data_IF_649185280553
#
_entry.id   IF_649185280553
#
_cell.length_a   1.000
_cell.length_b   1.000
_cell.length_c   1.000
_cell.angle_alpha   90.00
_cell.angle_beta   90.00
_cell.angle_gamma   90.00
#
_symmetry.space_group_name_H-M   'P 1'
#
loop_
_entity.id
_entity.type
_entity.pdbx_description
1 polymer ?
#
# COMPACT_ATOMS: atom_id res chain seq x y z
N UNK A 1 8.50 6.34 -16.41
CA UNK A 1 8.10 6.85 -14.99
C UNK A 1 9.18 6.65 -14.07
N UNK A 2 9.50 7.50 -12.80
CA UNK A 2 11.09 7.51 -11.78
C UNK A 2 10.11 7.71 -10.45
N UNK A 3 9.93 7.02 -9.49
CA UNK A 3 9.87 7.43 -8.11
C UNK A 3 10.90 7.12 -7.34
N UNK A 4 11.21 8.28 -7.03
CA UNK A 4 12.60 8.14 -5.67
C UNK A 4 11.11 8.11 -4.28
N UNK A 5 11.44 6.80 -3.91
CA UNK A 5 11.10 6.34 -2.29
C UNK A 5 11.62 6.25 -1.01
N UNK A 6 12.07 7.39 -0.24
CA UNK A 6 12.45 7.68 0.91
C UNK A 6 11.95 7.21 2.12
N UNK A 7 12.80 6.27 2.95
CA UNK A 7 12.27 6.00 4.46
C UNK A 7 12.96 7.04 5.19
N UNK A 8 12.38 7.46 6.36
CA UNK A 8 12.36 8.29 7.22
C UNK A 8 12.67 8.07 8.89
N UNK A 9 14.09 8.16 9.04
CA UNK A 9 14.67 7.85 10.64
C UNK A 9 14.45 8.68 11.51
N UNK A 10 15.30 8.91 12.02
CA UNK A 10 15.52 9.48 13.57
C UNK A 10 16.98 10.21 13.53
N UNK A 11 17.62 11.25 13.55
CA UNK A 11 18.63 11.88 13.18
C UNK A 11 19.95 10.84 13.37
N UNK A 12 20.21 9.67 14.40
CA UNK A 12 20.79 8.89 14.29
C UNK A 12 21.03 7.37 13.50
N UNK A 13 20.00 7.48 12.90
CA UNK A 13 19.41 6.13 11.83
C UNK A 13 20.20 6.39 10.51
N UNK A 14 19.33 7.98 10.37
CA UNK A 14 19.68 8.82 8.69
C UNK A 14 18.34 8.12 8.44
N UNK A 15 18.80 8.31 6.84
CA UNK A 15 17.21 8.58 5.63
C UNK A 15 17.88 7.27 4.85
N UNK A 16 16.91 6.23 4.23
CA UNK A 16 17.17 5.34 3.64
C UNK A 16 16.49 5.53 2.07
N UNK A 17 17.04 5.38 1.07
CA UNK A 17 15.95 5.87 -0.30
C UNK A 17 16.20 4.99 -1.07
N UNK A 18 15.37 4.49 -1.96
CA UNK A 18 15.36 3.63 -3.36
C UNK A 18 14.19 4.23 -4.84
N UNK A 19 14.99 4.38 -5.77
CA UNK A 19 14.57 4.58 -7.23
C UNK A 19 13.96 3.64 -7.78
N UNK A 20 12.30 3.68 -7.80
CA UNK A 20 12.32 3.04 -8.80
C UNK A 20 11.47 3.00 -10.01
N UNK A 21 11.84 2.45 -11.20
CA UNK A 21 10.74 3.20 -11.94
C UNK A 21 10.14 1.36 -12.84
N UNK A 22 9.33 1.36 -13.98
CA UNK A 22 8.64 0.57 -14.30
C UNK A 22 9.02 -0.59 -14.93
N UNK A 23 10.68 -0.85 -14.65
CA UNK A 23 11.43 -2.37 -14.56
C UNK A 23 11.08 -2.98 -13.38
N UNK A 24 10.47 -2.22 -12.51
CA UNK A 24 9.67 -2.49 -10.74
C UNK A 24 11.61 -2.96 -10.36
N UNK A 25 13.06 -2.90 -11.02
CA UNK A 25 14.69 -3.10 -10.36
C UNK A 25 14.93 -1.68 -9.74
N UNK A 26 15.32 -1.93 -8.51
CA UNK A 26 15.88 -0.99 -8.10
C UNK A 26 17.18 -0.53 -8.51
N UNK A 27 17.17 0.81 -9.14
CA UNK A 27 18.09 1.33 -9.90
C UNK A 27 19.43 2.03 -9.31
N UNK A 28 18.69 2.59 -7.89
CA UNK A 28 18.97 3.22 -7.03
C UNK A 28 19.06 2.64 -5.34
N UNK A 29 20.03 2.97 -4.51
CA UNK A 29 19.51 2.52 -3.35
C UNK A 29 20.65 3.01 -2.35
N UNK A 30 20.06 3.86 -1.11
CA UNK A 30 20.83 4.64 -0.42
C UNK A 30 20.72 4.52 1.14
N UNK A 31 21.48 4.38 1.96
CA UNK A 31 21.42 4.18 3.46
C UNK A 31 21.77 4.88 4.56
N UNK A 32 21.24 5.51 5.23
CA UNK A 32 21.84 6.26 6.25
C UNK A 32 22.33 7.87 5.91
N UNK A 33 21.83 8.25 4.89
CA UNK A 33 21.92 10.01 4.32
C UNK A 33 21.60 10.67 5.34
N UNK A 34 22.06 11.62 5.68
CA UNK A 34 21.96 13.25 5.82
C UNK A 34 20.58 13.57 4.95
N UNK A 35 19.91 14.85 5.35
CA UNK A 35 19.18 15.40 4.37
C UNK A 35 19.48 16.01 3.36
N UNK A 36 20.51 16.97 3.66
CA UNK A 36 21.23 17.34 2.37
C UNK A 36 21.79 16.61 1.43
N UNK A 37 21.92 15.23 1.32
CA UNK A 37 21.97 14.65 0.43
C UNK A 37 20.74 14.22 -0.22
N UNK A 38 19.70 14.13 0.35
CA UNK A 38 18.20 13.85 -0.32
C UNK A 38 18.22 15.01 -1.50
N UNK A 39 18.87 16.40 -1.35
CA UNK A 39 18.82 16.95 -2.41
C UNK A 39 19.23 17.23 -3.89
N UNK A 40 20.59 16.24 -3.34
CA UNK A 40 22.14 15.97 -4.46
C UNK A 40 21.16 14.68 -4.89
N UNK A 41 20.86 13.20 -4.14
CA UNK A 41 19.91 12.46 -5.04
C UNK A 41 19.06 12.54 -5.78
N UNK A 42 18.24 13.77 -5.19
CA UNK A 42 16.93 14.16 -6.17
C UNK A 42 17.70 14.78 -7.48
N UNK A 43 18.54 15.39 -7.76
CA UNK A 43 19.38 16.07 -9.10
C UNK A 43 20.10 15.36 -9.91
N UNK A 44 20.49 14.44 -8.62
CA UNK A 44 21.22 13.40 -9.98
C UNK A 44 20.46 12.41 -10.60
N UNK A 45 19.52 11.90 -9.89
CA UNK A 45 18.27 11.13 -10.06
C UNK A 45 17.34 11.38 -11.19
N UNK A 46 16.82 12.53 -10.73
CA UNK A 46 15.66 13.20 -11.47
C UNK A 46 14.27 12.33 -11.46
N UNK A 47 13.78 12.11 -10.34
CA UNK A 47 12.76 11.15 -10.65
C UNK A 47 11.68 12.28 -10.66
N UNK A 48 10.53 11.31 -11.27
CA UNK A 48 8.83 12.12 -11.73
C UNK A 48 8.21 12.61 -10.58
N UNK A 49 8.69 11.81 -8.93
CA UNK A 49 7.87 12.07 -7.82
C UNK A 49 8.74 12.01 -6.96
N UNK A 50 8.49 12.00 -5.60
CA UNK A 50 9.10 12.06 -4.61
C UNK A 50 8.35 11.38 -3.12
N UNK A 51 8.55 10.15 -2.42
CA UNK A 51 7.35 9.26 -1.81
C UNK A 51 8.23 9.50 -0.53
N UNK A 52 7.84 10.15 0.94
CA UNK A 52 8.24 10.17 1.42
C UNK A 52 7.54 9.32 2.91
N UNK A 53 8.24 8.75 3.81
CA UNK A 53 7.57 7.98 4.70
C UNK A 53 8.34 8.81 5.85
N UNK A 54 6.62 10.21 5.86
CA UNK A 54 6.66 10.84 7.15
C UNK A 54 5.58 11.62 7.04
N UNK A 55 5.23 11.85 7.98
CA UNK A 55 3.99 13.63 7.84
C UNK A 55 4.88 14.67 7.25
N UNK A 56 4.47 15.92 6.60
CA UNK A 56 5.14 16.78 5.80
C UNK A 56 5.33 17.76 6.98
N UNK A 57 3.77 18.18 7.87
CA UNK A 57 4.08 19.09 9.15
C UNK A 57 3.53 18.76 10.07
N UNK A 58 3.13 19.35 11.41
CA UNK A 58 2.94 19.23 11.85
C UNK A 58 0.89 18.97 11.93
N UNK A 59 0.27 18.53 12.86
CA UNK A 59 -1.23 18.95 11.95
C UNK A 59 -1.90 20.01 12.79
N UNK A 60 -3.26 20.30 12.64
CA UNK A 60 -3.64 21.26 12.19
C UNK A 60 -4.91 21.23 13.37
N UNK A 61 -5.78 19.93 12.94
CA UNK A 61 -6.81 19.70 13.63
C UNK A 61 -6.65 19.46 14.99
N UNK A 62 -7.99 20.25 15.96
CA UNK A 62 -8.31 19.83 16.93
C UNK A 62 -8.59 18.17 17.17
N UNK A 63 -7.61 17.53 18.08
CA UNK A 63 -8.01 16.48 18.33
C UNK A 63 -6.72 15.45 18.57
N UNK A 64 -5.52 15.81 18.76
CA UNK A 64 -4.00 15.32 18.76
C UNK A 64 -3.25 14.73 17.25
N UNK A 65 -4.47 14.24 16.14
CA UNK A 65 -4.21 13.40 15.00
C UNK A 65 -4.73 14.12 13.67
N UNK A 66 -4.30 13.99 12.81
CA UNK A 66 -4.41 14.60 11.41
C UNK A 66 -6.03 13.95 10.61
N UNK A 67 -6.63 14.49 9.72
CA UNK A 67 -7.73 13.85 9.08
C UNK A 67 -7.36 12.10 8.24
N UNK A 68 -6.61 12.48 7.28
CA UNK A 68 -5.63 11.46 6.82
C UNK A 68 -5.12 10.30 7.92
N UNK A 69 -5.00 10.20 9.17
CA UNK A 69 -4.82 9.55 9.92
C UNK A 69 -6.12 8.68 10.66
N UNK A 70 -7.09 9.70 11.06
CA UNK A 70 -8.52 9.66 11.39
C UNK A 70 -9.18 8.39 10.10
N UNK A 71 -9.23 9.04 9.07
CA UNK A 71 -9.61 8.08 7.88
C UNK A 71 -8.93 6.52 7.52
N UNK A 72 -7.63 6.59 7.46
CA UNK A 72 -7.16 5.47 7.14
C UNK A 72 -7.02 4.39 8.39
N UNK A 73 -7.64 4.76 9.72
CA UNK A 73 -7.91 3.86 10.72
C UNK A 73 -9.32 3.42 10.13
N UNK A 74 -10.18 3.71 9.71
CA UNK A 74 -11.81 2.92 9.48
C UNK A 74 -11.22 2.22 8.86
N UNK A 75 -10.26 2.10 7.78
CA UNK A 75 -10.00 1.05 7.14
C UNK A 75 -9.17 -0.37 7.95
N UNK A 76 -8.55 -0.25 9.41
CA UNK A 76 -8.08 -1.04 10.45
C UNK A 76 -6.46 -0.68 10.23
N UNK A 77 -6.21 0.47 9.22
CA UNK A 77 -4.98 0.70 9.37
C UNK A 77 -4.00 1.39 10.18
N UNK A 78 -3.96 1.14 11.34
CA UNK A 78 -3.14 1.95 12.36
C UNK A 78 -2.01 2.83 12.46
N UNK A 79 -2.03 4.38 12.48
CA UNK A 79 -0.92 5.47 12.43
C UNK A 79 -0.68 5.93 13.21
N UNK A 80 0.53 6.07 13.98
CA UNK A 80 0.54 6.92 14.62
C UNK A 80 0.03 8.59 14.71
N UNK A 81 -0.41 9.07 15.54
CA UNK A 81 -1.24 10.26 15.61
C UNK A 81 0.10 11.42 15.48
N UNK A 82 0.04 12.02 14.38
CA UNK A 82 0.53 13.55 14.25
C UNK A 82 0.13 14.60 15.31
N UNK A 83 1.13 15.36 16.02
CA UNK A 83 0.66 16.23 16.84
C UNK A 83 0.06 17.52 16.26
N UNK A 84 -0.63 18.21 16.81
CA UNK A 84 -1.36 19.30 16.44
C UNK A 84 -0.38 20.51 16.88
N UNK A 85 0.00 20.00 18.12
CA UNK A 85 0.67 21.36 19.46
C UNK A 85 2.19 20.95 19.48
N UNK A 86 2.97 20.98 18.51
CA UNK A 86 4.45 21.04 18.87
C UNK A 86 4.82 20.67 19.99
N UNK A 87 4.21 21.87 20.75
CA UNK A 87 4.75 22.02 22.63
C UNK A 87 4.59 20.48 23.08
N UNK A 88 3.78 19.15 22.55
CA UNK A 88 3.50 17.79 22.70
C UNK A 88 4.06 17.04 22.25
N UNK A 89 5.00 17.38 21.59
CA UNK A 89 6.15 16.96 20.93
C UNK A 89 7.60 17.14 20.72
N UNK A 90 7.82 17.16 21.90
CA UNK A 90 9.26 17.63 22.74
C UNK A 90 9.89 16.59 23.23
N UNK A 91 9.39 15.41 23.02
CA UNK A 91 10.17 14.14 23.00
C UNK A 91 11.04 13.95 22.39
N UNK A 92 12.37 13.31 22.18
CA UNK A 92 13.09 12.75 21.26
C UNK A 92 12.73 11.57 20.28
N UNK A 93 11.05 10.69 20.65
CA UNK A 93 10.49 9.99 19.80
C UNK A 93 9.94 10.72 18.75
N UNK A 94 9.52 12.33 18.54
CA UNK A 94 9.30 12.58 17.50
C UNK A 94 10.51 13.50 17.05
N UNK A 95 11.40 13.23 16.99
CA UNK A 95 12.58 13.70 15.88
C UNK A 95 12.83 13.17 14.46
N UNK A 96 11.70 12.30 14.16
CA UNK A 96 12.24 11.29 12.57
C UNK A 96 10.89 12.28 12.04
N UNK A 97 9.90 12.51 13.04
CA UNK A 97 8.99 13.83 12.38
C UNK A 97 9.45 15.24 11.78
N UNK A 98 10.28 15.90 12.46
CA UNK A 98 11.07 16.77 12.03
C UNK A 98 12.33 16.47 10.91
N UNK A 99 12.88 15.34 11.02
CA UNK A 99 13.16 15.09 10.17
C UNK A 99 12.59 14.96 8.72
N UNK A 100 11.24 14.37 8.54
CA UNK A 100 10.59 14.27 7.41
C UNK A 100 10.09 15.77 7.04
N UNK A 101 9.98 16.60 7.77
CA UNK A 101 10.08 18.19 7.53
C UNK A 101 11.00 18.91 6.83
N UNK A 102 12.09 18.28 7.36
CA UNK A 102 13.36 19.23 6.82
C UNK A 102 13.70 18.40 5.46
N UNK A 103 13.40 16.77 5.11
CA UNK A 103 13.20 15.82 3.90
C UNK A 103 11.93 16.65 2.96
N UNK A 104 10.87 17.33 3.29
CA UNK A 104 9.89 17.64 2.32
C UNK A 104 10.57 19.31 1.72
N UNK A 105 10.81 19.88 2.58
CA UNK A 105 11.61 21.07 2.82
C UNK A 105 12.87 20.92 1.63
N UNK A 106 13.79 20.16 1.78
CA UNK A 106 14.95 19.61 0.94
C UNK A 106 14.23 19.54 -0.64
N UNK A 107 13.03 18.90 -0.79
CA UNK A 107 12.49 18.16 -1.42
C UNK A 107 11.81 19.79 -2.33
N UNK A 108 11.22 20.10 -1.69
CA UNK A 108 11.08 21.45 -2.46
C UNK A 108 11.60 22.47 -2.97
N UNK A 109 12.62 22.60 -2.66
CA UNK A 109 13.90 23.41 -2.79
C UNK A 109 14.48 23.09 -4.10
N UNK A 110 14.24 21.55 -4.49
CA UNK A 110 14.71 20.97 -6.09
C UNK A 110 13.15 21.22 -6.71
N UNK A 111 12.58 21.96 -6.42
CA UNK A 111 10.78 21.40 -7.07
C UNK A 111 10.11 20.91 -6.96
N UNK A 112 9.91 19.94 -6.24
CA UNK A 112 9.27 18.89 -5.86
C UNK A 112 8.41 19.38 -4.45
N UNK A 113 7.28 20.58 -4.65
CA UNK A 113 6.33 20.64 -3.73
C UNK A 113 5.64 19.96 -3.17
N UNK A 114 5.44 19.95 -1.89
CA UNK A 114 4.17 19.40 -1.43
C UNK A 114 2.93 19.00 -2.28
N UNK A 115 2.22 17.40 -2.31
CA UNK A 115 0.91 17.45 -3.19
C UNK A 115 0.31 17.30 -1.95
N UNK A 116 -0.69 18.32 -2.57
CA UNK A 116 -1.91 18.36 -1.98
C UNK A 116 -3.46 17.32 -2.48
N UNK A 117 -3.54 17.86 -3.62
CA UNK A 117 -4.08 16.99 -5.16
C UNK A 117 -3.79 17.31 -6.75
N UNK A 118 -4.67 16.15 -7.09
CA UNK A 118 -4.19 16.24 -8.79
C UNK A 118 -2.93 15.81 -9.33
N UNK A 119 -2.68 15.96 -9.95
CA UNK A 119 -1.15 15.02 -10.47
C UNK A 119 -0.06 15.33 -9.13
N UNK A 120 0.47 13.91 -9.14
CA UNK A 120 1.63 14.00 -8.74
C UNK A 120 2.94 13.88 -9.39
N UNK A 121 2.99 14.35 -10.27
CA UNK A 121 4.08 14.65 -11.31
C UNK A 121 5.03 15.92 -10.68
N UNK A 122 6.12 15.76 -10.70
CA UNK A 122 6.79 16.85 -9.92
C UNK A 122 6.79 17.24 -8.22
N UNK A 123 6.19 16.55 -7.43
CA UNK A 123 5.57 16.84 -6.32
C UNK A 123 6.43 15.78 -5.34
N UNK A 124 6.52 16.20 -4.11
CA UNK A 124 6.59 15.38 -2.70
C UNK A 124 5.16 14.83 -2.28
N UNK A 125 5.61 13.69 -1.69
CA UNK A 125 3.97 13.05 -1.66
C UNK A 125 4.67 12.16 -0.41
N UNK A 126 3.35 12.26 0.47
CA UNK A 126 3.15 11.62 2.03
C UNK A 126 3.15 10.12 2.14
N UNK A 127 3.64 9.09 2.07
CA UNK A 127 3.36 7.65 1.99
C UNK A 127 3.63 6.99 3.57
N UNK A 128 2.74 5.94 3.72
CA UNK A 128 3.00 5.47 4.97
C UNK A 128 2.79 3.81 4.49
N UNK A 129 4.30 3.35 4.52
CA UNK A 129 4.56 1.88 3.63
C UNK A 129 4.18 0.69 4.58
N UNK A 130 3.69 0.85 5.69
CA UNK A 130 2.56 0.23 6.21
C UNK A 130 1.09 0.09 5.79
N UNK A 131 0.45 0.91 5.44
CA UNK A 131 -0.57 1.46 4.42
C UNK A 131 -0.37 0.90 3.32
N UNK A 132 1.00 1.14 2.24
CA UNK A 132 0.82 0.70 1.00
C UNK A 132 1.16 -0.77 1.09
N UNK A 133 1.57 -1.43 2.00
CA UNK A 133 1.32 -2.59 1.87
C UNK A 133 0.28 -3.27 2.47
N UNK A 134 -0.65 -2.80 3.01
CA UNK A 134 -1.83 -3.53 3.51
C UNK A 134 -2.96 -3.52 1.83
N UNK A 135 -2.51 -2.18 1.06
CA UNK A 135 -3.37 -2.00 0.26
C UNK A 135 -3.40 -3.05 -0.62
N UNK A 136 -2.20 -2.82 -1.04
CA UNK A 136 -1.21 -3.90 -2.24
C UNK A 136 -1.69 -5.75 -1.58
N UNK A 137 -1.75 -6.10 -0.52
CA UNK A 137 -1.62 -7.08 -0.38
C UNK A 137 -3.38 -7.48 -0.05
N UNK A 138 -4.35 -6.45 -0.60
CA UNK A 138 -5.72 -6.18 -0.06
C UNK A 138 -6.26 -6.88 1.27
N UNK A 139 -5.39 -6.65 2.71
CA UNK A 139 -5.32 -7.63 4.03
C UNK A 139 -4.27 -7.29 5.16
N UNK A 140 -4.99 -7.31 5.90
CA UNK A 140 -4.05 -6.44 7.11
C UNK A 140 -2.90 -7.64 7.13
N UNK A 141 -1.65 -7.23 8.19
CA UNK A 141 -0.28 -7.93 8.00
C UNK A 141 -1.11 -9.43 9.10
N UNK A 142 -0.67 -11.11 8.70
CA UNK A 142 -0.80 -11.80 10.10
C UNK A 142 -0.63 -11.71 11.02
N UNK A 143 -1.20 -12.42 12.32
CA UNK A 143 -0.83 -11.71 13.86
C UNK A 143 0.78 -12.09 13.88
N UNK A 144 1.58 -11.95 14.60
CA UNK A 144 2.87 -11.81 14.97
C UNK A 144 3.69 -11.27 13.76
N UNK A 145 3.31 -10.51 12.85
CA UNK A 145 4.48 -9.82 11.91
C UNK A 145 4.26 -8.25 12.50
N UNK A 146 4.32 -7.93 13.40
CA UNK A 146 3.90 -5.86 13.70
C UNK A 146 5.00 -5.56 13.76
N UNK A 147 5.92 -6.75 14.15
CA UNK A 147 7.45 -6.13 14.21
C UNK A 147 8.78 -6.74 13.63
N UNK A 148 10.09 -6.23 13.90
CA UNK A 148 11.31 -7.01 13.26
C UNK A 148 11.46 -7.49 11.93
N UNK A 149 11.82 -9.15 11.96
CA UNK A 149 12.05 -9.43 10.92
C UNK A 149 10.81 -9.93 10.16
N UNK A 150 9.80 -10.73 11.17
CA UNK A 150 8.60 -10.80 9.99
C UNK A 150 7.90 -9.85 9.80
N UNK A 151 8.04 -8.25 10.30
CA UNK A 151 7.24 -7.18 9.45
C UNK A 151 8.30 -7.00 8.05
N UNK A 152 9.55 -7.30 7.84
CA UNK A 152 10.38 -7.23 7.00
C UNK A 152 10.25 -7.87 6.13
N UNK A 153 9.54 -9.19 6.40
CA UNK A 153 9.38 -10.47 5.40
C UNK A 153 8.20 -10.63 4.60
N UNK A 154 7.01 -10.20 5.39
CA UNK A 154 5.76 -9.74 4.95
C UNK A 154 6.22 -8.80 4.00
N UNK A 155 6.58 -7.71 4.43
CA UNK A 155 6.49 -6.24 3.34
C UNK A 155 7.28 -6.46 2.42
N UNK A 156 8.14 -7.83 2.42
CA UNK A 156 8.94 -7.55 1.42
C UNK A 156 8.51 -8.84 0.40
N UNK A 157 7.70 -9.57 1.24
CA UNK A 157 6.69 -10.21 0.50
C UNK A 157 5.78 -10.05 -0.71
N UNK A 158 5.33 -8.38 -0.24
CA UNK A 158 4.52 -7.80 -0.60
C UNK A 158 5.02 -7.31 -2.03
N UNK A 159 5.96 -6.29 -1.73
CA UNK A 159 6.97 -5.93 -2.99
C UNK A 159 7.06 -7.46 -4.03
N UNK A 160 8.09 -8.27 -3.49
CA UNK A 160 7.82 -9.28 -4.57
C UNK A 160 6.42 -9.85 -5.40
N UNK A 161 4.86 -9.87 -4.55
CA UNK A 161 4.13 -10.00 -5.16
C UNK A 161 3.60 -8.64 -5.94
N UNK A 162 3.85 -7.36 -6.09
CA UNK A 162 3.62 -6.60 -7.15
C UNK A 162 5.18 -6.62 -8.33
N UNK A 163 6.18 -7.99 -7.82
CA UNK A 163 6.90 -7.90 -9.01
C UNK A 163 8.01 -7.17 -9.11
N UNK A 164 8.45 -6.46 -7.96
CA UNK A 164 9.32 -5.89 -7.14
C UNK A 164 10.82 -6.47 -6.91
N UNK A 165 12.28 -6.55 -7.26
CA UNK A 165 13.25 -7.31 -7.22
C UNK A 165 13.46 -6.51 -6.02
N UNK A 166 14.04 -7.20 -5.00
CA UNK A 166 14.39 -7.00 -3.91
C UNK A 166 15.56 -7.35 -2.98
N UNK A 167 16.43 -8.53 -3.86
CA UNK A 167 17.54 -9.06 -3.48
C UNK A 167 18.50 -7.87 -3.17
N UNK A 168 18.64 -6.69 -3.48
CA UNK A 168 19.59 -5.60 -3.12
C UNK A 168 18.86 -4.74 -1.82
N UNK A 169 17.92 -4.79 -1.75
CA UNK A 169 16.76 -4.47 -0.21
C UNK A 169 17.72 -4.99 0.87
N UNK A 170 18.81 -4.18 1.68
CA UNK A 170 19.55 -4.40 2.80
C UNK A 170 18.32 -4.40 3.94
N UNK A 171 18.51 -3.74 3.89
CA UNK A 171 17.40 -3.13 5.74
C UNK A 171 16.58 -3.41 5.68
N UNK A 172 15.49 -2.99 6.50
CA UNK A 172 14.10 -2.91 6.58
C UNK A 172 13.36 -1.61 6.25
N UNK A 173 14.46 -0.28 6.27
CA UNK A 173 13.99 1.02 5.47
C UNK A 173 14.46 1.28 4.47
N UNK A 174 14.78 0.34 3.67
CA UNK A 174 15.28 -0.01 1.90
C UNK A 174 13.77 -0.56 1.65
N UNK A 175 13.46 -1.87 2.07
CA UNK A 175 11.94 -2.38 2.21
C UNK A 175 10.80 -1.27 1.89
N UNK A 176 11.16 -0.44 3.33
CA UNK A 176 10.28 0.77 3.70
C UNK A 176 10.20 1.98 2.29
N UNK A 177 11.22 2.47 2.40
CA UNK A 177 11.82 2.88 0.91
C UNK A 177 11.20 2.53 -0.31
N UNK A 178 11.44 1.29 -1.11
CA UNK A 178 10.59 0.48 -1.75
C UNK A 178 9.49 0.47 -1.82
N UNK A 179 8.97 0.63 -0.72
CA UNK A 179 7.41 0.70 -0.67
C UNK A 179 6.81 2.02 -1.08
N UNK A 180 7.52 3.06 -0.47
CA UNK A 180 7.39 4.37 -0.79
C UNK A 180 7.56 4.63 -2.31
N UNK A 181 8.84 4.12 -3.11
CA UNK A 181 9.22 4.34 -4.34
C UNK A 181 7.82 3.65 -5.09
N UNK A 182 7.29 2.38 -4.59
CA UNK A 182 6.04 1.82 -5.62
C UNK A 182 4.75 2.54 -5.24
N UNK A 183 4.40 3.20 -4.40
CA UNK A 183 3.09 4.08 -4.09
C UNK A 183 3.29 5.27 -5.10
N UNK A 184 4.67 5.41 -5.26
CA UNK A 184 4.72 6.82 -6.13
C UNK A 184 4.63 6.56 -7.61
N UNK A 185 4.80 4.86 -8.32
CA UNK A 185 5.15 5.07 -9.27
C UNK A 185 3.44 4.32 -9.59
N UNK A 186 2.58 4.33 -8.51
CA UNK A 186 1.06 3.69 -8.80
C UNK A 186 0.70 4.90 -9.16
N UNK A 187 0.63 5.92 -8.32
CA UNK A 187 -0.19 7.50 -8.31
C UNK A 187 0.30 8.21 -9.29
N UNK A 188 1.60 7.96 -9.91
CA UNK A 188 1.98 8.51 -11.46
C UNK A 188 1.07 7.70 -12.39
N UNK A 189 0.89 6.71 -12.53
CA UNK A 189 0.21 6.00 -13.57
C UNK A 189 -1.35 5.92 -13.18
N UNK A 190 -2.07 7.37 -12.12
CA UNK A 190 -3.10 7.49 -11.89
C UNK A 190 -4.15 6.86 -10.70
N UNK A 191 -3.00 6.05 -10.10
CA UNK A 191 -3.88 4.97 -9.50
C UNK A 191 -3.72 5.26 -8.26
N UNK A 192 -3.94 6.47 -7.61
CA UNK A 192 -3.73 6.51 -6.05
C UNK A 192 -5.02 6.88 -5.29
N UNK A 193 -5.26 7.02 -3.82
CA UNK A 193 -6.27 7.63 -3.11
C UNK A 193 -5.65 8.16 -2.06
N UNK A 194 -5.60 9.79 -1.84
CA UNK A 194 -5.43 10.25 -0.79
C UNK A 194 -6.06 11.20 0.21
N UNK A 195 -6.65 9.98 1.28
CA UNK A 195 -7.27 10.26 1.87
C UNK A 195 -7.27 11.95 2.88
N UNK A 196 -7.82 12.83 3.39
CA UNK A 196 -7.52 13.88 4.49
C UNK A 196 -7.79 15.49 4.20
N UNK A 197 -7.01 15.95 5.08
CA UNK A 197 -7.44 17.55 4.76
C UNK A 197 -5.59 17.80 3.93
N UNK A 198 -5.70 18.13 2.91
CA UNK A 198 -4.24 18.52 2.22
C UNK A 198 -3.75 20.08 2.88
N UNK A 199 -4.33 20.65 3.95
CA UNK A 199 -4.08 22.11 4.65
C UNK A 199 -2.80 21.36 5.78
N UNK A 200 -3.18 19.62 6.51
CA UNK A 200 -2.14 18.53 7.15
C UNK A 200 -1.32 18.09 6.63
N UNK A 201 -1.72 17.51 5.51
CA UNK A 201 -1.08 16.45 4.68
C UNK A 201 -1.96 15.06 4.18
N UNK A 202 -1.78 14.41 3.03
CA UNK A 202 -2.72 13.30 2.95
C UNK A 202 -1.85 12.12 2.15
N UNK A 203 -1.88 11.44 3.53
CA UNK A 203 -1.08 10.08 2.85
C UNK A 203 -1.63 9.35 1.68
N UNK A 204 -0.67 9.34 0.41
CA UNK A 204 -1.12 8.48 -0.57
C UNK A 204 -1.16 7.17 -0.49
N UNK A 205 -1.82 6.53 -0.94
CA UNK A 205 -2.23 4.99 -1.02
C UNK A 205 -2.19 4.67 -2.43
N UNK A 206 -1.47 3.52 -2.85
CA UNK A 206 -1.75 2.86 -3.82
C UNK A 206 -2.40 1.93 -4.94
N UNK A 207 -4.01 2.83 -4.73
CA UNK A 207 -5.36 2.35 -5.33
C UNK A 207 -5.97 3.66 -5.38
N UNK A 208 -6.86 3.29 -6.85
CA UNK A 208 -8.05 4.32 -7.41
C UNK A 208 -8.97 4.45 -6.34
N UNK A 209 -9.15 3.41 -5.57
CA UNK A 209 -10.72 3.01 -4.53
C UNK A 209 -10.50 2.10 -3.99
N UNK A 210 -10.71 2.35 -2.21
CA UNK A 210 -10.59 1.24 -1.83
C UNK A 210 -11.47 0.21 -1.59
N UNK A 211 -11.43 -0.70 -0.88
CA UNK A 211 -12.63 -1.49 -0.93
C UNK A 211 -13.26 -0.91 0.68
N UNK A 212 -14.83 -1.95 0.95
CA UNK A 212 -15.46 -1.46 1.91
C UNK A 212 -14.27 -1.15 3.32
N UNK A 213 -14.37 -0.86 4.15
CA UNK A 213 -13.92 -1.34 5.35
C UNK A 213 -13.61 -1.92 6.79
N UNK A 214 -13.40 -2.85 6.98
CA UNK A 214 -12.37 -3.03 7.33
C UNK A 214 -11.55 -3.48 6.69
N UNK A 215 -9.83 -3.86 6.16
CA UNK A 215 -9.57 -4.55 5.54
C UNK A 215 -9.73 -6.43 6.50
N UNK A 216 -9.60 -7.36 6.03
CA UNK A 216 -9.57 -8.58 6.89
C UNK A 216 -7.99 -9.11 6.58
N UNK A 217 -7.82 -9.90 7.99
CA UNK A 217 -6.76 -9.90 7.88
C UNK A 217 -5.86 -10.83 6.99
N UNK A 218 -4.84 -11.30 6.89
CA UNK A 218 -4.52 -12.07 6.14
C UNK A 218 -4.46 -13.77 6.93
N UNK A 219 -4.81 -14.49 6.08
CA UNK A 219 -4.37 -15.85 6.22
C UNK A 219 -2.99 -16.05 6.39
N UNK A 220 -2.71 -16.60 7.96
CA UNK A 220 -1.31 -17.26 7.73
C UNK A 220 -1.05 -18.55 6.79
N UNK A 221 -0.58 -18.13 6.20
CA UNK A 221 0.37 -19.41 5.61
C UNK A 221 0.64 -20.41 6.79
N UNK A 222 -0.01 -21.39 6.77
CA UNK A 222 0.34 -22.59 7.49
C UNK A 222 1.97 -22.59 7.72
N UNK A 223 2.74 -22.52 8.56
CA UNK A 223 3.66 -23.35 9.09
C UNK A 223 4.15 -24.63 8.42
N UNK A 224 4.54 -24.37 7.24
CA UNK A 224 4.83 -26.23 6.40
C UNK A 224 5.88 -26.72 7.51
N UNK A 225 5.92 -27.19 8.76
CA UNK A 225 6.24 -28.10 8.68
C UNK A 225 6.59 -29.30 7.66
N UNK A 226 7.68 -29.31 7.59
CA UNK A 226 7.79 -30.08 6.57
C UNK A 226 7.62 -31.61 6.80
N UNK A 227 6.93 -31.51 5.46
CA UNK A 227 6.19 -32.50 4.80
C UNK A 227 5.92 -32.07 3.20
N UNK A 228 6.72 -32.67 2.10
CA UNK A 228 7.06 -32.45 0.99
C UNK A 228 5.32 -32.59 0.77
N UNK A 229 4.62 -31.70 0.04
CA UNK A 229 3.50 -31.87 -0.55
C UNK A 229 3.53 -31.45 -2.00
N UNK A 230 3.91 -32.56 -2.58
CA UNK A 230 3.70 -32.40 -4.22
C UNK A 230 2.59 -31.30 -4.81
N UNK A 231 3.61 -29.96 -5.35
CA UNK A 231 2.75 -29.53 -6.05
C UNK A 231 2.00 -30.21 -7.23
N UNK A 232 1.01 -30.08 -7.77
CA UNK A 232 0.31 -31.01 -8.96
C UNK A 232 -0.13 -29.80 -9.38
N UNK A 233 0.91 -29.34 -10.38
CA UNK A 233 0.54 -28.00 -11.48
C UNK A 233 -0.49 -29.03 -12.23
N UNK A 234 -1.55 -27.47 -12.56
CA UNK A 234 -2.85 -27.49 -13.28
C UNK A 234 -4.05 -27.60 -12.44
N UNK A 235 -4.11 -27.06 -11.00
CA UNK A 235 -5.41 -26.78 -10.71
C UNK A 235 -5.53 -25.52 -9.86
N UNK A 236 -6.20 -24.70 -10.14
CA UNK A 236 -6.90 -23.63 -9.72
C UNK A 236 -7.76 -23.37 -8.47
N UNK A 237 -7.60 -22.59 -7.51
CA UNK A 237 -9.02 -22.24 -6.91
C UNK A 237 -10.90 -22.33 -7.69
N UNK A 238 -11.28 -22.88 -7.33
CA UNK A 238 -12.79 -22.46 -7.77
C UNK A 238 -13.50 -21.28 -7.70
N UNK A 239 -13.97 -21.16 -8.91
CA UNK A 239 -14.43 -19.23 -8.66
C UNK A 239 -15.81 -19.05 -8.22
N UNK A 240 -16.48 -20.22 -7.95
CA UNK A 240 -17.93 -20.09 -7.19
C UNK A 240 -18.09 -18.68 -6.94
N UNK A 241 -17.41 -18.37 -5.74
CA UNK A 241 -17.29 -16.98 -4.80
C UNK A 241 -18.10 -17.53 -3.57
N UNK A 242 -18.74 -19.09 -3.57
CA UNK A 242 -19.22 -19.20 -1.95
C UNK A 242 -18.02 -19.40 -0.71
N UNK A 243 -18.38 -18.83 -0.03
CA UNK A 243 -17.37 -18.79 1.29
C UNK A 243 -17.37 -19.67 2.23
N UNK A 244 -17.78 -21.19 1.98
CA UNK A 244 -16.94 -22.06 2.28
C UNK A 244 -16.18 -22.89 1.36
N UNK A 245 -15.88 -22.51 0.32
CA UNK A 245 -15.02 -23.45 -1.45
C UNK A 245 -13.68 -23.83 -0.72
N UNK A 246 -13.23 -24.48 -0.45
CA UNK A 246 -11.58 -24.70 -0.45
C UNK A 246 -11.42 -25.69 -2.12
N UNK A 247 -12.53 -26.12 -2.84
CA UNK A 247 -12.19 -26.89 -4.06
C UNK A 247 -10.95 -26.29 -4.75
N UNK A 248 -10.31 -27.10 -5.27
CA UNK A 248 -9.41 -26.86 -6.42
C UNK A 248 -9.55 -27.65 -7.92
N UNK A 249 -9.57 -27.38 -9.24
CA UNK A 249 -9.90 -27.80 -10.56
C UNK A 249 -9.16 -26.60 -11.55
N UNK A 250 -9.26 -27.77 -12.20
CA UNK A 250 -8.28 -27.29 -13.60
C UNK A 250 -9.29 -26.83 -14.55
N UNK A 251 -10.55 -26.42 -14.03
CA UNK A 251 -11.89 -25.40 -14.91
C UNK A 251 -12.34 -24.36 -14.22
N UNK A 252 -12.65 -23.54 -14.34
CA UNK A 252 -13.01 -21.90 -13.70
C UNK A 252 -14.33 -22.65 -12.28
N UNK A 253 -14.74 -23.54 -12.52
CA UNK A 253 -15.36 -23.95 -11.16
C UNK A 253 -15.14 -25.51 -11.05
N UNK A 254 -15.59 -25.57 -9.97
CA UNK A 254 -15.58 -27.55 -9.56
C UNK A 254 -16.56 -27.92 -10.55
N UNK A 255 -16.38 -29.20 -10.45
CA UNK A 255 -17.55 -30.19 -10.82
C UNK A 255 -18.97 -29.67 -9.82
N UNK A 256 -20.23 -29.65 -10.54
CA UNK A 256 -21.09 -28.67 -9.82
C UNK A 256 -21.36 -27.32 -8.90
N UNK A 257 -20.20 -26.76 -9.53
CA UNK A 257 -20.15 -25.73 -8.61
C UNK A 257 -20.88 -24.33 -9.44
N UNK A 258 -20.93 -24.63 -10.57
CA UNK A 258 -21.08 -23.65 -11.66
C UNK A 258 -23.00 -23.41 -11.34
N UNK A 259 -23.42 -24.38 -10.84
CA UNK A 259 -25.05 -24.12 -10.33
C UNK A 259 -24.98 -23.03 -9.04
N UNK A 260 -24.23 -23.61 -7.74
CA UNK A 260 -23.93 -22.88 -6.89
C UNK A 260 -23.55 -21.20 -6.96
N UNK A 261 -22.66 -21.39 -7.77
CA UNK A 261 -22.39 -19.39 -8.68
C UNK A 261 -23.75 -19.06 -8.95
N UNK A 262 -24.45 -19.74 -10.32
CA UNK A 262 -25.77 -19.44 -10.44
C UNK A 262 -26.48 -19.14 -9.06
N UNK A 263 -27.01 -19.92 -8.16
CA UNK A 263 -27.93 -19.84 -6.95
C UNK A 263 -27.58 -18.07 -6.49
N UNK A 264 -25.89 -18.37 -5.85
CA UNK A 264 -25.27 -16.64 -5.55
C UNK A 264 -26.04 -15.48 -6.30
N UNK A 265 -25.48 -15.87 -7.97
CA UNK A 265 -25.61 -14.87 -8.75
C UNK A 265 -27.52 -14.39 -8.31
N UNK A 266 -28.44 -15.19 -8.15
CA UNK A 266 -30.00 -14.99 -8.39
C UNK A 266 -30.21 -14.38 -7.22
N UNK A 267 -29.49 -14.98 -5.89
CA UNK A 267 -29.88 -14.23 -4.59
C UNK A 267 -29.35 -12.39 -4.38
N UNK A 268 -28.28 -12.34 -5.15
CA UNK A 268 -27.78 -10.61 -5.52
C UNK A 268 -28.20 -10.23 -6.78
N UNK A 269 -28.85 -10.59 -7.61
CA UNK A 269 -29.16 -10.00 -9.10
C UNK A 269 -30.71 -9.34 -8.13
N UNK A 270 -31.50 -9.67 -6.98
CA UNK A 270 -32.23 -9.22 -6.75
C UNK A 270 -32.47 -7.66 -5.64
N UNK A 271 -30.75 -7.60 -5.61
CA UNK A 271 -30.25 -6.46 -4.71
C UNK A 271 -29.49 -5.69 -5.96
N UNK A 272 -29.28 -5.69 -7.49
CA UNK A 272 -28.36 -4.99 -7.72
C UNK A 272 -28.62 -5.62 -9.43
N UNK A 273 -28.05 -4.56 -9.80
CA UNK A 273 -28.14 -4.94 -11.99
C UNK A 273 -26.42 -6.05 -12.54
N UNK A 274 -25.49 -5.47 -11.41
CA UNK A 274 -24.00 -6.52 -11.75
C UNK A 274 -24.24 -7.70 -12.00
N UNK A 275 -25.27 -8.30 -11.06
CA UNK A 275 -25.48 -9.82 -11.09
C UNK A 275 -26.59 -9.96 -12.04
N UNK A 276 -27.33 -9.41 -12.62
CA UNK A 276 -28.11 -9.89 -13.87
C UNK A 276 -27.50 -9.70 -14.93
N UNK A 277 -26.21 -8.67 -15.25
CA UNK A 277 -25.40 -8.76 -16.36
C UNK A 277 -24.21 -9.90 -16.31
N UNK A 278 -23.84 -9.99 -15.46
CA UNK A 278 -23.38 -11.68 -15.49
C UNK A 278 -23.92 -12.62 -15.42
N UNK A 279 -25.05 -12.83 -14.97
CA UNK A 279 -26.21 -13.66 -15.65
C UNK A 279 -26.16 -14.08 -17.09
N UNK A 280 -26.49 -12.95 -17.63
CA UNK A 280 -26.44 -12.55 -19.05
C UNK A 280 -25.69 -12.91 -19.90
N UNK A 281 -24.77 -12.86 -19.68
CA UNK A 281 -23.26 -12.88 -19.88
C UNK A 281 -22.63 -14.14 -20.37
N UNK A 282 -23.46 -15.02 -19.36
CA UNK A 282 -22.68 -16.39 -19.18
C UNK A 282 -23.65 -17.38 -19.67
N UNK A 283 -24.72 -16.74 -20.58
CA UNK A 283 -25.91 -17.20 -21.05
C UNK A 283 -26.83 -18.13 -19.75
N UNK A 284 -26.88 -17.94 -18.91
CA UNK A 284 -27.74 -18.37 -17.33
C UNK A 284 -28.80 -17.94 -17.52
N UNK A 285 -30.00 -18.94 -17.08
CA UNK A 285 -31.08 -17.77 -16.84
C UNK A 285 -31.14 -16.56 -15.74
N UNK A 286 -31.92 -15.75 -16.01
CA UNK A 286 -32.31 -14.64 -15.29
C UNK A 286 -33.30 -14.48 -14.23
N UNK A 287 -34.07 -14.79 -13.00
CA UNK A 287 -34.86 -14.84 -12.26
C UNK A 287 -36.15 -14.53 -13.19
N UNK A 288 -37.23 -15.12 -13.71
CA UNK A 288 -38.43 -15.06 -14.37
C UNK A 288 -38.99 -13.89 -13.78
N UNK A 289 -38.84 -13.24 -12.56
CA UNK A 289 -39.59 -11.64 -11.75
C UNK A 289 -38.46 -10.39 -12.67
N UNK A 290 -37.49 -10.73 -13.26
CA UNK A 290 -36.89 -9.87 -13.95
C UNK A 290 -36.53 -9.51 -15.18
N UNK A 291 -37.07 -10.68 -15.96
CA UNK A 291 -36.93 -10.78 -17.65
C UNK A 291 -37.65 -9.57 -18.34
#
# INVERSE_FOLDING_TARGET
MRSLGIDVGAKRKGLDAVLLDETLIPSETRRHMGVEEVGELIRQVRPDVVAIDSPPAWGRSPGGSRLTEREIRRFGIQSFGTPSDPKKASSVFYDWMRAGFEVFEAAAQEGFARYASGAVAGRAIEVFPHATAVVLAGCLPPSGTAAGRAKREWRRGVLRGEGVATEDLRSSDQVDAALAALTGLYALGGRCFAPGDPLEGVIVLPAATLPPPPYPRCRQAERSDGQDQLVFHGLARCGCGHPDCASSTSREFAPGHDAKRKSLLWGLARSGQDAVDELRRRGWQVPPEMG
#
